data_IF_634834958585
#
_entry.id   IF_634834958585
#
_cell.length_a   1.000
_cell.length_b   1.000
_cell.length_c   1.000
_cell.angle_alpha   90.00
_cell.angle_beta   90.00
_cell.angle_gamma   90.00
#
_symmetry.space_group_name_H-M   'P 1'
#
loop_
_entity.id
_entity.type
_entity.pdbx_description
1 polymer ?
#
# COMPACT_ATOMS: atom_id res chain seq x y z
N UNK A 1 -2.71 10.52 5.84
CA UNK A 1 -3.18 11.37 4.75
C UNK A 1 -3.09 10.00 3.65
N UNK A 2 -2.17 9.63 2.44
CA UNK A 2 -1.79 8.98 1.81
C UNK A 2 -2.46 7.36 2.14
N UNK A 3 -2.00 6.85 3.23
CA UNK A 3 -3.05 6.15 3.44
C UNK A 3 -4.06 5.28 3.64
N UNK A 4 -4.87 6.43 3.87
CA UNK A 4 -6.58 6.48 3.82
C UNK A 4 -6.78 6.67 2.49
N UNK A 5 -6.54 7.46 2.04
CA UNK A 5 -6.73 7.60 0.08
C UNK A 5 -6.29 6.33 -0.49
N UNK A 6 -5.02 5.69 -0.51
CA UNK A 6 -4.74 4.38 -0.74
C UNK A 6 -5.71 3.22 -0.40
N UNK A 7 -6.34 3.07 0.68
CA UNK A 7 -7.07 2.18 1.71
C UNK A 7 -8.26 2.40 0.79
N UNK A 8 -9.10 3.44 0.65
CA UNK A 8 -10.33 4.13 0.03
C UNK A 8 -10.10 3.36 -1.53
N UNK A 9 -8.93 3.55 -2.26
CA UNK A 9 -8.77 3.39 -3.44
C UNK A 9 -8.59 1.62 -3.89
N UNK A 10 -7.78 0.90 -3.20
CA UNK A 10 -8.31 -0.27 -2.82
C UNK A 10 -9.47 -1.10 -2.48
N UNK A 11 -10.29 -0.24 -1.64
CA UNK A 11 -12.04 -0.73 -1.41
C UNK A 11 -12.68 -0.88 -3.10
N UNK A 12 -12.48 0.13 -3.20
CA UNK A 12 -13.50 0.47 -4.40
C UNK A 12 -12.99 -0.37 -5.56
N UNK A 13 -11.76 -0.61 -5.88
CA UNK A 13 -11.31 -1.30 -6.86
C UNK A 13 -11.20 -2.71 -7.10
N UNK A 14 -11.44 -3.19 -5.70
CA UNK A 14 -11.82 -4.55 -5.26
C UNK A 14 -13.32 -4.94 -5.40
N UNK A 15 -13.97 -4.04 -4.56
CA UNK A 15 -15.88 -3.90 -4.78
C UNK A 15 -15.99 -4.18 -6.17
N UNK A 16 -15.60 -2.71 -7.07
CA UNK A 16 -16.31 -3.07 -8.44
C UNK A 16 -16.06 -4.21 -9.29
N UNK A 17 -14.36 -4.61 -9.21
CA UNK A 17 -13.87 -6.13 -9.65
C UNK A 17 -14.31 -6.89 -9.70
N UNK A 18 -14.85 -7.27 -8.18
CA UNK A 18 -14.94 -8.49 -7.77
C UNK A 18 -16.32 -8.72 -6.87
N UNK A 19 -17.27 -7.61 -6.80
CA UNK A 19 -17.87 -7.71 -6.05
C UNK A 19 -18.42 -7.91 -4.26
N UNK A 20 -16.95 -8.34 -4.16
CA UNK A 20 -16.13 -8.36 -2.20
C UNK A 20 -16.45 -7.09 -1.79
N UNK A 21 -17.02 -6.75 -0.55
CA UNK A 21 -16.87 -5.34 0.50
C UNK A 21 -15.63 -5.95 0.83
N UNK A 22 -15.07 -4.20 0.40
CA UNK A 22 -13.65 -4.24 1.57
C UNK A 22 -14.55 -3.50 3.08
N UNK A 23 -13.62 -4.07 4.11
CA UNK A 23 -13.85 -3.22 5.39
C UNK A 23 -12.47 -2.13 5.41
N UNK A 24 -12.71 -0.96 5.81
CA UNK A 24 -11.35 -0.54 5.80
C UNK A 24 -11.47 -0.30 7.79
N UNK A 25 -10.06 -0.72 8.31
CA UNK A 25 -10.18 -0.36 9.65
C UNK A 25 -8.84 0.64 9.56
N UNK A 26 -8.75 1.30 10.68
CA UNK A 26 -7.90 2.25 11.12
C UNK A 26 -6.79 1.84 12.45
N UNK A 27 -5.57 2.87 12.52
CA UNK A 27 -4.70 1.97 13.78
C UNK A 27 -4.31 2.94 13.88
N UNK A 28 -3.49 3.40 14.77
CA UNK A 28 -2.81 4.76 15.54
C UNK A 28 -1.58 4.58 14.98
N UNK A 29 -0.81 3.18 14.91
CA UNK A 29 1.06 3.96 14.84
C UNK A 29 0.86 2.62 13.30
N UNK A 30 1.76 2.72 13.08
CA UNK A 30 2.44 2.03 11.96
C UNK A 30 2.84 0.03 12.32
N UNK A 31 3.05 0.22 13.95
CA UNK A 31 3.40 -1.23 14.43
C UNK A 31 2.09 -1.67 14.44
N UNK A 32 1.08 -1.21 14.87
CA UNK A 32 -0.01 -1.88 14.80
C UNK A 32 -0.96 -2.07 14.16
N UNK A 33 -0.78 -1.74 12.80
CA UNK A 33 -1.27 -2.27 11.30
C UNK A 33 -0.28 -3.47 10.94
N UNK A 34 1.16 -3.08 11.08
CA UNK A 34 1.66 -4.15 10.59
C UNK A 34 1.38 -5.57 11.28
N UNK A 35 1.10 -5.45 12.72
CA UNK A 35 1.04 -6.62 13.51
C UNK A 35 -0.44 -7.36 12.91
N UNK A 36 -1.05 -6.37 12.78
CA UNK A 36 -2.35 -6.39 12.24
C UNK A 36 -2.62 -7.16 11.06
N UNK A 37 -1.98 -7.17 9.98
CA UNK A 37 -1.52 -8.09 8.62
C UNK A 37 -1.00 -9.17 9.12
N UNK A 38 0.37 -9.45 9.61
CA UNK A 38 0.72 -10.62 10.16
C UNK A 38 0.12 -11.41 10.91
N UNK A 39 -1.12 -10.66 11.69
CA UNK A 39 -1.25 -11.73 12.47
C UNK A 39 -3.04 -11.74 11.49
N UNK A 40 -3.27 -12.19 10.50
CA UNK A 40 -4.25 -12.17 9.68
C UNK A 40 -5.40 -11.45 9.86
N UNK A 41 -5.32 -10.35 11.08
CA UNK A 41 -6.47 -9.83 11.40
C UNK A 41 -6.92 -8.59 10.38
N UNK A 42 -5.89 -8.26 9.56
CA UNK A 42 -6.46 -7.48 8.34
C UNK A 42 -5.78 -8.03 7.11
N UNK A 43 -6.34 -8.05 5.31
CA UNK A 43 -6.13 -8.82 4.66
C UNK A 43 -4.57 -7.80 3.57
N UNK A 44 -4.48 -6.64 3.76
CA UNK A 44 -4.14 -5.66 2.94
C UNK A 44 -3.38 -4.27 4.07
N UNK A 45 -2.63 -4.13 3.59
CA UNK A 45 -2.00 -3.01 4.01
C UNK A 45 -0.37 -1.94 3.40
N UNK A 46 -1.03 -1.00 3.23
CA UNK A 46 0.07 -0.28 2.64
C UNK A 46 1.27 0.67 2.79
N UNK A 47 2.01 0.52 2.68
CA UNK A 47 3.44 1.21 3.07
C UNK A 47 4.86 1.22 2.30
N UNK A 48 6.03 1.85 2.97
CA UNK A 48 7.12 1.86 1.77
C UNK A 48 7.59 1.45 2.18
N UNK A 49 8.74 1.11 1.47
CA UNK A 49 9.85 -0.53 1.09
C UNK A 49 10.86 -0.18 2.36
N UNK A 50 11.58 0.96 2.34
CA UNK A 50 12.51 1.33 2.80
C UNK A 50 12.52 1.30 4.20
N UNK A 51 11.31 1.96 4.69
CA UNK A 51 10.28 1.88 6.37
C UNK A 51 10.53 0.86 6.79
N UNK A 52 9.91 -0.34 6.45
CA UNK A 52 9.40 -1.65 6.58
C UNK A 52 10.83 -2.29 6.76
N UNK A 53 11.48 -2.10 5.54
CA UNK A 53 12.97 -2.90 5.89
C UNK A 53 13.75 -2.54 6.55
N UNK A 54 13.90 -1.29 7.09
CA UNK A 54 14.47 -0.99 8.06
C UNK A 54 13.77 -1.47 9.89
N UNK A 55 12.57 -1.10 9.83
CA UNK A 55 12.19 -1.12 11.31
C UNK A 55 11.68 -2.71 11.28
N UNK A 56 11.25 -3.47 10.31
CA UNK A 56 10.77 -5.01 11.01
C UNK A 56 11.71 -5.94 10.47
N UNK A 57 13.01 -5.66 9.77
CA UNK A 57 14.00 -6.34 9.17
C UNK A 57 15.28 -5.54 9.47
N UNK A 58 15.91 -4.56 10.29
CA UNK A 58 16.19 -4.26 11.09
C UNK A 58 17.61 -4.15 9.95
N UNK A 59 16.90 -3.53 8.79
CA UNK A 59 18.28 -3.52 7.94
C UNK A 59 18.25 -2.55 7.48
N UNK A 60 19.62 -1.89 7.20
CA UNK A 60 19.47 -0.46 6.12
C UNK A 60 19.67 -0.40 4.73
N UNK A 61 18.59 0.45 4.56
CA UNK A 61 18.38 0.40 2.90
C UNK A 61 19.78 0.38 1.95
N UNK A 62 19.83 -0.20 0.68
CA UNK A 62 21.00 0.18 0.02
C UNK A 62 20.70 1.24 -1.32
N UNK A 63 21.58 1.75 -1.82
CA UNK A 63 21.40 2.69 -2.79
C UNK A 63 20.11 2.17 -3.80
N UNK A 64 19.90 0.72 -4.00
CA UNK A 64 19.80 0.22 -4.91
C UNK A 64 18.27 -0.04 -4.38
N UNK A 65 17.05 0.39 -5.17
CA UNK A 65 15.83 0.20 -4.99
C UNK A 65 14.98 -1.30 -5.14
N UNK A 66 15.89 -1.90 -6.64
CA UNK A 66 15.34 -3.24 -6.56
C UNK A 66 15.71 -4.33 -5.33
N UNK A 67 17.61 -4.11 -5.01
CA UNK A 67 17.26 -4.54 -3.83
C UNK A 67 17.02 -4.59 -2.73
N UNK A 68 16.40 -3.60 -2.58
CA UNK A 68 15.76 -3.01 -1.46
C UNK A 68 14.25 -4.29 -1.63
N UNK A 69 14.06 -3.68 -2.53
CA UNK A 69 12.45 -4.99 -2.68
C UNK A 69 12.57 -6.10 -2.71
N UNK A 70 13.52 -6.61 -3.04
CA UNK A 70 14.36 -7.89 -3.26
C UNK A 70 14.18 -8.45 -2.00
N UNK A 71 15.25 -8.00 -1.06
CA UNK A 71 15.32 -8.25 0.46
C UNK A 71 13.95 -8.23 1.35
N UNK A 72 13.27 -6.95 1.10
CA UNK A 72 12.20 -6.92 1.26
C UNK A 72 10.86 -8.23 2.20
N UNK A 73 10.99 -8.56 0.37
CA UNK A 73 10.15 -9.67 -0.27
C UNK A 73 10.61 -11.39 0.66
N UNK A 74 11.48 -11.25 0.76
CA UNK A 74 12.54 -12.17 1.18
C UNK A 74 12.22 -12.11 3.10
N UNK A 75 12.50 -11.17 4.08
CA UNK A 75 12.11 -10.75 5.10
C UNK A 75 10.50 -11.47 5.37
N UNK A 76 9.74 -10.53 4.94
CA UNK A 76 8.55 -10.50 5.08
C UNK A 76 7.85 -11.91 4.75
N UNK A 77 8.36 -12.55 3.90
CA UNK A 77 8.25 -14.41 3.66
C UNK A 77 8.32 -15.19 4.46
N UNK A 78 9.54 -15.01 4.95
CA UNK A 78 10.11 -15.81 5.80
C UNK A 78 10.13 -15.58 7.52
N UNK A 79 10.01 -14.86 7.51
CA UNK A 79 9.67 -13.67 9.23
C UNK A 79 8.32 -13.87 9.53
N UNK A 80 7.37 -13.12 8.71
CA UNK A 80 6.03 -12.71 9.13
C UNK A 80 5.24 -12.98 8.22
N UNK A 81 5.16 -14.21 7.31
CA UNK A 81 4.06 -14.59 6.46
C UNK A 81 3.09 -13.48 6.32
N UNK A 82 3.78 -12.85 5.45
CA UNK A 82 3.39 -11.42 4.74
C UNK A 82 4.14 -11.82 3.41
N UNK A 83 3.37 -10.89 2.01
CA UNK A 83 3.81 -10.69 0.89
C UNK A 83 3.71 -9.67 0.47
N UNK A 84 4.84 -9.33 -0.36
CA UNK A 84 5.33 -7.58 -0.77
C UNK A 84 4.08 -7.61 -1.92
N UNK A 85 3.68 -6.83 -2.77
CA UNK A 85 3.03 -6.77 -3.70
C UNK A 85 3.90 -5.36 -4.51
N UNK A 86 3.37 -5.83 -5.93
CA UNK A 86 4.54 -4.39 -6.32
C UNK A 86 3.87 -3.04 -6.07
N UNK A 87 5.34 -2.04 -6.41
CA UNK A 87 4.46 -0.97 -5.76
C UNK A 87 3.72 -0.52 -6.91
N UNK A 88 3.44 1.24 -6.49
CA UNK A 88 2.26 2.03 -6.80
C UNK A 88 2.62 2.59 -7.96
N UNK A 89 3.95 3.87 -7.51
CA UNK A 89 4.68 4.57 -8.25
C UNK A 89 4.82 6.03 -7.44
N UNK A 90 4.46 6.07 -6.48
CA UNK A 90 5.06 6.75 -5.32
C UNK A 90 6.03 6.57 -4.40
N UNK A 91 6.96 7.40 -4.26
CA UNK A 91 8.32 7.33 -3.12
C UNK A 91 8.50 8.36 -2.74
N UNK A 92 7.28 8.99 -2.37
CA UNK A 92 7.93 10.52 -0.93
C UNK A 92 6.94 10.07 0.26
N UNK A 93 7.19 10.96 1.13
CA UNK A 93 5.94 11.04 2.77
C UNK A 93 4.94 12.58 1.81
N UNK A 94 3.62 11.89 2.11
CA UNK A 94 2.90 12.88 1.67
C UNK A 94 2.02 13.09 3.23
N UNK A 95 2.54 12.76 4.41
CA UNK A 95 2.63 13.06 5.63
C UNK A 95 3.81 14.16 6.55
N UNK A 96 3.39 15.09 7.16
CA UNK A 96 3.93 16.10 8.02
C UNK A 96 5.50 15.41 8.99
N UNK A 97 4.91 14.23 8.85
CA UNK A 97 5.85 13.19 9.79
C UNK A 97 7.36 12.33 9.33
N UNK A 98 7.19 12.74 8.08
CA UNK A 98 8.95 12.32 7.36
C UNK A 98 9.55 13.22 7.58
N UNK A 99 11.01 13.19 8.22
CA UNK A 99 12.38 13.68 8.53
C UNK A 99 12.83 14.16 6.77
N UNK A 100 12.63 15.41 6.86
CA UNK A 100 13.28 15.85 6.15
C UNK A 100 14.73 15.19 5.53
N UNK A 101 15.16 15.10 4.11
CA UNK A 101 15.83 14.38 3.72
C UNK A 101 16.10 12.78 3.84
N UNK A 102 14.88 12.26 4.55
CA UNK A 102 15.03 10.39 4.32
C UNK A 102 14.03 10.19 2.87
N UNK A 103 14.35 9.24 2.39
CA UNK A 103 13.71 8.24 1.50
C UNK A 103 13.07 7.44 2.20
N UNK A 104 11.90 7.02 2.22
CA UNK A 104 11.03 6.10 2.24
C UNK A 104 11.37 4.57 1.32
N UNK A 105 11.62 4.60 0.07
CA UNK A 105 11.43 3.94 -0.73
C UNK A 105 10.45 4.05 -1.29
N UNK A 106 9.67 2.85 -2.22
CA UNK A 106 8.18 2.69 -3.24
C UNK A 106 7.74 2.42 -1.96
N UNK A 107 6.09 2.93 -2.41
CA UNK A 107 5.08 2.52 -1.73
C UNK A 107 4.91 1.21 -2.20
N UNK A 108 4.13 0.31 -1.96
CA UNK A 108 3.24 -0.91 -2.12
C UNK A 108 2.23 -1.36 -1.12
N UNK A 109 1.88 -2.73 -1.32
CA UNK A 109 1.23 -3.63 -0.87
C UNK A 109 1.70 -4.52 0.30
N UNK A 110 1.32 -4.54 1.50
CA UNK A 110 1.65 -6.00 2.27
C UNK A 110 0.25 -6.70 2.14
N UNK A 111 0.26 -7.98 1.74
CA UNK A 111 -0.48 -8.66 2.00
C UNK A 111 -0.55 -10.04 2.58
N UNK A 112 -1.53 -10.57 3.95
CA UNK A 112 -1.57 -12.22 4.71
C UNK A 112 -1.91 -13.01 3.63
N UNK A 113 -0.89 -14.06 3.98
CA UNK A 113 -1.06 -15.44 3.35
C UNK A 113 -2.34 -15.81 3.48
N UNK A 114 -3.23 -15.83 4.21
CA UNK A 114 -4.79 -16.22 4.55
C UNK A 114 -5.14 -15.89 3.57
N UNK A 115 -5.44 -14.01 2.95
CA UNK A 115 -6.02 -13.52 2.33
C UNK A 115 -5.68 -14.43 0.78
N UNK A 116 -4.10 -14.19 0.75
CA UNK A 116 -3.79 -14.86 -0.59
C UNK A 116 -3.92 -16.42 -0.61
N UNK A 117 -4.62 -17.72 0.14
CA UNK A 117 -4.84 -18.48 0.14
C UNK A 117 -6.37 -18.59 -0.50
N UNK A 118 -7.50 -17.25 0.52
CA UNK A 118 -8.81 -17.32 0.17
C UNK A 118 -8.95 -16.42 -1.55
N UNK A 119 -7.98 -15.79 -1.87
CA UNK A 119 -8.35 -14.91 -2.99
C UNK A 119 -7.00 -15.13 -3.89
N UNK A 120 -6.71 -16.14 -4.60
CA UNK A 120 -5.44 -16.35 -4.88
C UNK A 120 -5.13 -15.16 -6.48
N UNK A 121 -6.24 -14.64 -6.99
CA UNK A 121 -6.20 -14.20 -8.22
C UNK A 121 -6.50 -12.46 -7.65
N UNK A 122 -6.39 -12.08 -6.27
CA UNK A 122 -6.07 -10.67 -5.79
C UNK A 122 -4.81 -10.40 -6.11
N UNK A 123 -3.21 -11.03 -5.91
CA UNK A 123 -2.09 -10.27 -6.83
C UNK A 123 -2.58 -9.91 -7.95
N UNK A 124 -2.87 -10.78 -8.87
CA UNK A 124 -2.68 -10.13 -9.94
C UNK A 124 -3.86 -9.22 -10.39
N UNK A 125 -4.72 -9.26 -9.55
CA UNK A 125 -6.03 -8.26 -9.71
C UNK A 125 -5.42 -6.87 -9.65
N UNK A 126 -4.54 -6.60 -8.18
CA UNK A 126 -4.04 -5.56 -7.65
C UNK A 126 -2.81 -4.71 -8.10
N UNK A 127 -2.09 -5.83 -9.20
CA UNK A 127 -0.95 -5.46 -10.49
C UNK A 127 -1.47 -4.68 -11.29
N UNK A 128 -2.63 -4.37 -11.51
CA UNK A 128 -3.23 -3.21 -12.48
C UNK A 128 -3.06 -2.06 -12.51
N UNK A 129 -2.86 -1.77 -10.96
CA UNK A 129 -2.50 -0.53 -10.28
C UNK A 129 -1.10 0.30 -10.14
N UNK A 130 -0.35 -0.72 -10.92
CA UNK A 130 1.24 -0.75 -10.75
C UNK A 130 1.30 0.59 -11.60
N UNK A 131 2.17 1.55 -10.89
CA UNK A 131 2.31 2.83 -11.73
C UNK A 131 1.13 3.62 -12.01
N UNK A 132 0.55 3.24 -11.12
CA UNK A 132 -1.10 4.04 -11.60
C UNK A 132 -0.83 5.41 -10.72
N UNK A 133 -0.05 5.45 -9.08
CA UNK A 133 -0.23 6.42 -8.27
C UNK A 133 1.45 6.89 -8.33
N UNK A 134 1.47 7.80 -9.17
CA UNK A 134 2.90 8.83 -8.88
C UNK A 134 2.75 9.51 -7.99
N UNK A 135 4.26 10.36 -8.13
CA UNK A 135 4.66 11.06 -6.69
C UNK A 135 2.83 12.84 -7.02
N UNK A 136 2.93 13.01 -8.48
CA UNK A 136 1.83 14.30 -9.06
C UNK A 136 0.52 13.97 -8.75
N UNK A 137 0.19 12.28 -9.23
CA UNK A 137 -0.84 11.98 -9.16
C UNK A 137 -1.53 11.59 -7.94
N UNK A 138 -0.78 11.49 -6.91
CA UNK A 138 -0.71 11.38 -5.51
C UNK A 138 -1.04 12.51 -4.75
N UNK A 139 -0.06 13.49 -4.91
CA UNK A 139 -0.38 14.99 -4.67
C UNK A 139 -1.65 15.64 -4.91
N UNK A 140 -1.81 15.33 -6.26
CA UNK A 140 -3.35 16.18 -6.73
C UNK A 140 -4.56 15.38 -6.47
N UNK A 141 -4.78 14.06 -6.47
CA UNK A 141 -5.72 13.48 -5.37
C UNK A 141 -5.83 13.73 -3.74
N UNK A 142 -4.63 13.82 -3.13
CA UNK A 142 -4.65 14.27 -1.68
C UNK A 142 -5.21 15.88 -1.98
N UNK A 143 -5.30 16.49 -2.83
CA UNK A 143 -5.91 18.19 -2.55
C UNK A 143 -6.97 18.12 -2.61
N UNK A 144 -7.56 17.13 -3.34
CA UNK A 144 -9.02 17.01 -3.94
C UNK A 144 -9.83 16.30 -2.71
N UNK A 145 -8.97 15.67 -1.85
CA UNK A 145 -9.29 14.58 -0.65
C UNK A 145 -9.85 15.64 0.42
N UNK A 146 -9.12 16.80 0.66
CA UNK A 146 -9.41 17.77 1.37
C UNK A 146 -10.44 18.24 1.54
N UNK A 147 -11.29 18.25 0.37
CA UNK A 147 -12.51 18.91 -0.22
C UNK A 147 -13.44 18.49 -0.25
N UNK A 148 -13.01 16.64 -0.18
CA UNK A 148 -14.42 15.51 -0.76
C UNK A 148 -13.82 14.60 -0.34
N UNK A 149 -15.29 13.85 -0.03
CA UNK A 149 -15.13 12.21 0.34
C UNK A 149 -13.84 11.59 -0.18
N UNK A 150 -12.98 10.74 0.57
CA UNK A 150 -11.64 10.27 0.07
C UNK A 150 -12.49 8.77 -0.94
N UNK A 151 -13.38 8.23 -0.40
CA UNK A 151 -13.99 7.11 -1.44
C UNK A 151 -14.45 7.62 -2.57
N UNK A 152 -15.15 9.12 -2.76
CA UNK A 152 -15.60 9.49 -4.00
C UNK A 152 -14.36 10.11 -4.91
N UNK A 153 -13.49 10.35 -4.32
CA UNK A 153 -11.90 10.81 -4.70
C UNK A 153 -11.45 9.62 -5.77
N UNK A 154 -11.43 8.09 -5.00
CA UNK A 154 -10.71 7.40 -5.02
C UNK A 154 -11.66 6.51 -6.73
N UNK A 155 -12.79 6.81 -6.57
CA UNK A 155 -13.51 6.54 -7.54
C UNK A 155 -13.50 7.16 -8.94
N UNK A 156 -13.71 8.35 -8.82
CA UNK A 156 -13.61 9.41 -9.68
C UNK A 156 -11.80 9.03 -10.32
N UNK A 157 -10.92 9.04 -9.85
CA UNK A 157 -9.54 8.82 -10.25
C UNK A 157 -9.81 7.04 -10.71
N UNK A 158 -10.29 5.96 -10.17
CA UNK A 158 -10.64 4.58 -11.18
C UNK A 158 -11.05 4.72 -12.17
N UNK A 159 -12.05 5.25 -12.16
CA UNK A 159 -12.86 5.52 -14.15
C UNK A 159 -12.08 6.35 -14.57
N UNK A 160 -11.16 7.74 -14.49
CA UNK A 160 -10.52 8.34 -15.20
C UNK A 160 -9.81 7.60 -15.69
N UNK A 161 -9.00 6.53 -14.77
CA UNK A 161 -7.73 5.62 -15.29
C UNK A 161 -8.47 3.97 -15.99
N UNK A 162 -9.56 4.27 -16.07
CA UNK A 162 -10.07 2.95 -17.02
C UNK A 162 -10.07 1.91 -15.80
N UNK A 163 -9.52 1.55 -14.99
CA UNK A 163 -9.53 0.86 -14.28
C UNK A 163 -10.99 -0.04 -13.24
N UNK A 164 -12.13 1.10 -13.74
CA UNK A 164 -13.08 0.50 -13.28
C UNK A 164 -14.35 0.69 -14.03
#
# INVERSE_FOLDING_TARGET
PDQVLVANILAVFIDERTGTTVKLSRFGTRDEAFEAVRQDKISLYADYSSIILGKFAGERPAPDEGKNIARLKEVLNRKYNVVWLEPFGYDRYFSDKGKAGEKPGQAGLMLCKDALSKFPALPRLLAKLRGSLDNDTMSALLREAEKSDPKAVARRFLKSRKLI
#
